data_IF_332230747386
#
_entry.id   IF_332230747386
#
_cell.length_a   1.000
_cell.length_b   1.000
_cell.length_c   1.000
_cell.angle_alpha   90.00
_cell.angle_beta   90.00
_cell.angle_gamma   90.00
#
_symmetry.space_group_name_H-M   'P 1'
#
loop_
_entity.id
_entity.type
_entity.pdbx_description
1 polymer ?
#
# COMPACT_ATOMS: atom_id res chain seq x y z
N UNK A 1 -0.37 -16.15 -16.85
CA UNK A 1 -0.98 -15.64 -16.37
C UNK A 1 -0.22 -15.04 -14.68
N UNK A 2 -0.24 -16.39 -14.05
CA UNK A 2 0.70 -16.19 -12.51
C UNK A 2 2.02 -15.01 -13.00
N UNK A 3 2.73 -15.37 -13.91
CA UNK A 3 3.95 -14.29 -14.28
C UNK A 3 3.82 -12.99 -13.97
N UNK A 4 2.60 -12.39 -14.44
CA UNK A 4 2.14 -11.02 -14.76
C UNK A 4 1.54 -10.14 -13.79
N UNK A 5 0.74 -10.89 -12.83
CA UNK A 5 0.61 -10.92 -11.09
C UNK A 5 1.87 -11.27 -10.08
N UNK A 6 2.98 -11.81 -10.35
CA UNK A 6 4.17 -11.66 -9.39
C UNK A 6 5.01 -10.59 -10.21
N UNK A 7 4.99 -10.13 -10.97
CA UNK A 7 5.48 -9.29 -12.03
C UNK A 7 5.33 -7.79 -10.80
N UNK A 8 3.60 -8.28 -10.85
CA UNK A 8 3.00 -6.62 -10.13
C UNK A 8 3.28 -6.40 -8.64
N UNK A 9 2.68 -7.58 -8.01
CA UNK A 9 3.55 -7.57 -6.45
C UNK A 9 4.94 -7.32 -6.61
N UNK A 10 5.68 -7.51 -7.24
CA UNK A 10 7.27 -7.46 -6.96
C UNK A 10 7.59 -6.07 -7.40
N UNK A 11 6.82 -5.29 -8.61
CA UNK A 11 6.41 -3.88 -8.36
C UNK A 11 6.13 -3.37 -7.31
N UNK A 12 4.86 -3.48 -6.64
CA UNK A 12 4.57 -2.74 -5.60
C UNK A 12 5.07 -2.74 -4.42
N UNK A 13 5.86 -3.71 -4.34
CA UNK A 13 7.21 -4.47 -3.25
C UNK A 13 8.10 -3.04 -3.52
N UNK A 14 9.02 -3.50 -4.67
CA UNK A 14 9.96 -2.33 -4.78
C UNK A 14 9.66 -1.18 -5.16
N UNK A 15 8.62 -0.20 -5.59
CA UNK A 15 8.44 1.01 -5.29
C UNK A 15 7.82 1.35 -3.51
N UNK A 16 7.43 0.65 -2.80
CA UNK A 16 6.64 0.85 -1.51
C UNK A 16 8.50 0.98 -0.98
N UNK A 17 9.37 0.21 -0.91
CA UNK A 17 10.57 -0.13 -0.22
C UNK A 17 11.58 1.34 -0.92
N UNK A 18 11.49 1.60 -1.79
CA UNK A 18 11.98 2.97 -2.41
C UNK A 18 11.56 4.06 -1.69
N UNK A 19 10.65 4.31 -1.60
CA UNK A 19 9.76 5.18 -1.08
C UNK A 19 9.89 5.04 0.38
N UNK A 20 9.93 4.21 1.13
CA UNK A 20 10.30 4.15 2.32
C UNK A 20 11.53 4.26 2.75
N UNK A 21 12.57 4.27 1.98
CA UNK A 21 14.15 3.98 2.05
C UNK A 21 14.26 5.71 1.94
N UNK A 22 13.43 6.79 0.86
CA UNK A 22 13.65 7.97 0.68
C UNK A 22 13.07 8.93 2.02
N UNK A 23 12.03 8.37 2.44
CA UNK A 23 10.83 9.04 3.28
C UNK A 23 12.16 8.73 4.75
N UNK A 24 12.42 7.88 5.04
CA UNK A 24 13.44 7.41 6.23
C UNK A 24 14.53 8.16 6.04
N UNK A 25 15.28 8.37 5.17
CA UNK A 25 16.59 9.01 4.77
C UNK A 25 16.14 10.62 5.13
N UNK A 26 14.90 10.79 4.62
CA UNK A 26 14.60 12.81 5.15
C UNK A 26 14.29 13.21 6.50
N UNK A 27 13.64 11.96 6.38
CA UNK A 27 13.44 12.30 8.32
C UNK A 27 14.74 11.89 9.30
N UNK A 28 15.32 11.10 8.99
CA UNK A 28 16.92 11.26 9.66
C UNK A 28 17.29 12.42 9.09
N UNK A 29 17.45 13.13 8.15
CA UNK A 29 18.51 13.98 8.00
C UNK A 29 18.03 15.39 8.85
N UNK A 30 16.79 15.45 8.79
CA UNK A 30 16.07 16.98 9.45
C UNK A 30 15.21 16.34 10.52
N UNK A 31 15.58 15.75 11.40
CA UNK A 31 15.24 14.56 12.57
C UNK A 31 13.78 15.47 12.72
N UNK A 32 12.89 15.08 11.32
CA UNK A 32 11.78 15.29 12.06
C UNK A 32 10.35 14.33 12.47
N UNK A 33 11.38 13.50 13.41
CA UNK A 33 10.41 12.68 14.25
C UNK A 33 11.41 11.95 15.75
N UNK A 34 11.18 11.85 16.52
CA UNK A 34 12.25 11.23 17.81
C UNK A 34 12.39 9.89 17.02
N UNK A 35 11.75 9.33 17.14
CA UNK A 35 11.84 7.47 16.55
C UNK A 35 11.55 7.47 15.34
N UNK A 36 12.54 7.93 14.36
CA UNK A 36 12.97 7.65 12.63
C UNK A 36 12.33 6.04 12.33
N UNK A 37 12.63 5.53 13.49
CA UNK A 37 12.16 4.16 13.09
C UNK A 37 10.75 3.19 13.05
N UNK A 38 9.91 4.48 13.29
CA UNK A 38 8.63 4.48 13.12
C UNK A 38 8.10 4.47 11.58
N UNK A 39 8.72 4.73 10.58
CA UNK A 39 9.01 5.09 9.50
C UNK A 39 8.59 3.72 8.38
N UNK A 40 9.79 3.20 8.95
CA UNK A 40 9.57 1.87 8.36
C UNK A 40 8.43 0.70 9.04
N UNK A 41 8.10 0.93 9.89
CA UNK A 41 7.00 0.32 10.85
C UNK A 41 5.85 0.53 10.01
N UNK A 42 5.36 1.92 9.52
CA UNK A 42 4.40 2.41 9.29
C UNK A 42 4.34 1.73 7.21
N UNK A 43 5.28 2.07 6.71
CA UNK A 43 5.61 1.54 5.47
C UNK A 43 4.98 -0.67 5.62
N UNK A 44 5.60 -0.77 6.26
CA UNK A 44 6.03 -2.45 6.79
C UNK A 44 4.58 -2.75 7.01
N UNK A 45 3.53 -2.06 7.65
CA UNK A 45 1.83 -2.46 8.20
C UNK A 45 0.99 -1.70 7.42
N UNK A 46 1.31 -1.11 6.45
CA UNK A 46 0.42 -0.39 5.59
C UNK A 46 0.43 -0.91 4.59
N UNK A 47 1.95 -1.05 3.55
CA UNK A 47 2.36 -1.98 2.51
C UNK A 47 1.78 -3.70 2.97
N UNK A 48 1.59 -4.29 3.56
CA UNK A 48 1.18 -5.80 3.92
C UNK A 48 -0.11 -5.38 3.70
N UNK A 49 -0.89 -4.60 4.43
CA UNK A 49 -2.68 -4.46 3.95
C UNK A 49 -2.86 -4.48 2.13
N UNK A 50 -2.09 -3.41 1.98
CA UNK A 50 -2.12 -2.94 0.71
C UNK A 50 -1.79 -4.61 -0.33
N UNK A 51 -0.36 -4.74 0.12
CA UNK A 51 -0.47 -6.06 -0.55
C UNK A 51 -1.37 -7.49 -0.67
N UNK A 52 -2.28 -7.17 0.55
CA UNK A 52 -3.49 -8.35 0.94
C UNK A 52 -4.29 -7.67 -0.41
N UNK A 53 -4.95 -6.44 -0.18
CA UNK A 53 -5.22 -5.62 -1.44
C UNK A 53 -5.75 -6.23 -2.63
N UNK A 54 -4.27 -5.91 -3.20
CA UNK A 54 -3.79 -6.51 -4.66
C UNK A 54 -3.99 -7.59 -4.65
N UNK A 55 -3.73 -8.76 -4.01
CA UNK A 55 -3.69 -10.25 -4.30
C UNK A 55 -5.32 -10.61 -4.43
N UNK A 56 -6.22 -9.72 -3.67
CA UNK A 56 -7.73 -9.76 -4.02
C UNK A 56 -8.37 -9.52 -5.16
N UNK A 57 -7.07 -8.03 -5.55
CA UNK A 57 -7.32 -7.35 -6.80
C UNK A 57 -7.18 -8.72 -7.62
N UNK A 58 -6.46 -9.04 -7.90
CA UNK A 58 -5.53 -10.18 -8.79
C UNK A 58 -6.80 -11.22 -8.89
N UNK A 59 -6.84 -12.02 -8.30
CA UNK A 59 -8.04 -12.76 -7.78
C UNK A 59 -9.27 -12.16 -8.28
N UNK A 60 -9.68 -11.52 -8.33
CA UNK A 60 -11.09 -10.44 -9.10
C UNK A 60 -11.01 -10.69 -10.11
N UNK A 61 -9.99 -9.89 -10.77
CA UNK A 61 -9.26 -9.70 -12.06
C UNK A 61 -9.91 -11.38 -12.86
N UNK A 62 -8.98 -12.25 -12.52
CA UNK A 62 -9.00 -13.90 -13.14
C UNK A 62 -11.08 -14.22 -13.22
N UNK A 63 -11.52 -13.59 -11.75
CA UNK A 63 -12.71 -14.27 -11.81
C UNK A 63 -14.13 -13.63 -12.75
N UNK A 64 -13.51 -12.24 -12.30
CA UNK A 64 -15.10 -11.42 -12.31
C UNK A 64 -14.22 -9.87 -12.58
N UNK A 65 -13.21 -9.57 -13.93
CA UNK A 65 -12.72 -8.24 -13.91
C UNK A 65 -12.94 -7.32 -14.39
N UNK A 66 -15.28 -7.44 -14.46
CA UNK A 66 -15.49 -6.08 -14.17
C UNK A 66 -16.00 -5.48 -12.77
N UNK A 67 -15.37 -6.43 -11.64
CA UNK A 67 -15.38 -6.06 -10.26
C UNK A 67 -13.69 -5.56 -10.03
N UNK A 68 -13.09 -5.49 -10.75
CA UNK A 68 -12.04 -5.09 -10.08
C UNK A 68 -11.71 -3.37 -9.50
N UNK A 69 -12.45 -2.92 -9.82
CA UNK A 69 -12.68 -1.03 -9.34
C UNK A 69 -13.10 -1.46 -8.01
N UNK A 70 -13.99 -1.92 -7.78
CA UNK A 70 -15.13 -2.50 -6.40
C UNK A 70 -14.10 -3.29 -5.81
N UNK A 71 -13.33 -4.52 -5.85
CA UNK A 71 -12.37 -4.61 -4.90
C UNK A 71 -11.24 -3.28 -4.86
N UNK A 72 -10.59 -2.62 -5.49
CA UNK A 72 -9.91 -1.63 -4.99
C UNK A 72 -11.09 -0.49 -3.90
N UNK A 73 -12.63 -0.25 -4.47
CA UNK A 73 -12.89 0.99 -3.34
C UNK A 73 -13.01 -0.01 -2.54
N UNK A 74 -13.82 -0.79 -2.08
CA UNK A 74 -13.72 -1.90 -0.85
C UNK A 74 -12.79 -1.57 -0.09
N UNK A 75 -11.09 -2.15 -0.29
CA UNK A 75 -9.87 -2.30 -0.20
C UNK A 75 -9.45 -0.92 0.51
N UNK A 76 -9.46 -0.10 -0.11
CA UNK A 76 -9.44 1.62 0.34
C UNK A 76 -10.23 1.75 1.97
N UNK A 77 -11.67 1.46 2.28
CA UNK A 77 -12.29 1.67 3.27
C UNK A 77 -11.40 0.97 4.27
N UNK A 78 -11.29 -0.35 3.97
CA UNK A 78 -10.71 -1.38 4.82
C UNK A 78 -9.50 -1.02 5.16
N UNK A 79 -8.57 -0.69 4.58
CA UNK A 79 -7.16 0.04 5.23
C UNK A 79 -7.22 1.15 5.73
N UNK A 80 -8.00 2.44 5.39
CA UNK A 80 -8.64 3.60 5.96
C UNK A 80 -9.52 3.05 7.80
N UNK A 81 -9.81 2.57 8.02
CA UNK A 81 -10.42 1.35 9.07
C UNK A 81 -9.81 0.89 9.65
N UNK A 82 -8.54 -0.09 9.24
CA UNK A 82 -7.31 -0.57 9.75
C UNK A 82 -6.27 0.99 10.23
N UNK A 83 -6.50 1.61 9.67
CA UNK A 83 -5.59 2.97 9.51
C UNK A 83 -6.22 3.79 11.55
N UNK A 84 -7.19 3.89 10.98
CA UNK A 84 -7.80 5.10 12.56
C UNK A 84 -7.52 3.50 13.14
N UNK A 85 -7.75 2.72 13.50
CA UNK A 85 -7.82 2.05 14.62
C UNK A 85 -6.14 1.53 15.26
N UNK A 86 -5.49 2.06 13.91
CA UNK A 86 -3.79 1.77 14.86
C UNK A 86 -3.54 3.17 15.36
N UNK A 87 -3.95 4.26 14.92
CA UNK A 87 -4.13 5.11 15.53
C UNK A 87 -4.89 5.72 16.93
N UNK A 88 -5.76 5.04 16.74
CA UNK A 88 -5.97 5.06 18.39
C UNK A 88 -5.91 4.28 19.48
N UNK A 89 -5.39 3.25 19.10
CA UNK A 89 -4.63 2.19 19.97
C UNK A 89 -3.50 2.23 20.52
N UNK A 90 -2.12 2.93 19.34
CA UNK A 90 -1.23 3.18 19.79
C UNK A 90 -0.75 4.86 19.84
N UNK A 91 -0.10 5.20 20.94
CA UNK A 91 0.40 6.42 21.52
C UNK A 91 1.95 6.71 20.45
N UNK A 92 2.56 5.72 20.12
CA UNK A 92 3.77 6.11 18.91
C UNK A 92 3.34 6.70 17.80
N UNK A 93 2.41 5.43 17.26
CA UNK A 93 1.70 6.19 16.08
C UNK A 93 0.74 7.51 15.88
N UNK A 94 0.31 7.84 17.03
CA UNK A 94 -0.37 8.99 17.19
C UNK A 94 0.82 10.46 17.26
N UNK A 95 1.69 10.05 17.92
CA UNK A 95 2.61 11.57 18.03
C UNK A 95 3.49 11.12 16.92
N UNK A 96 3.42 10.70 15.89
CA UNK A 96 4.02 10.31 14.80
C UNK A 96 3.05 10.41 13.21
N UNK A 97 2.03 11.19 13.83
CA UNK A 97 0.64 11.29 12.59
C UNK A 97 1.26 11.69 11.21
N UNK A 98 1.96 13.02 11.42
CA UNK A 98 2.30 13.33 9.89
C UNK A 98 3.14 11.97 9.19
N UNK A 99 4.27 11.47 9.84
CA UNK A 99 5.04 10.16 9.31
C UNK A 99 3.73 9.43 8.61
N UNK A 100 2.80 9.46 9.46
CA UNK A 100 1.49 8.18 8.84
C UNK A 100 0.87 8.62 7.77
N UNK A 101 0.64 10.05 7.76
CA UNK A 101 -0.13 10.22 6.60
C UNK A 101 0.80 10.30 5.16
N UNK A 102 1.69 10.66 5.39
CA UNK A 102 2.71 10.73 4.12
C UNK A 102 2.71 9.32 3.85
N UNK A 103 3.11 8.65 4.96
CA UNK A 103 3.50 7.23 4.61
C UNK A 103 1.98 6.34 3.87
N UNK A 104 1.35 6.62 4.45
CA UNK A 104 -0.50 6.15 3.74
C UNK A 104 -0.35 6.52 2.27
N UNK A 105 -0.32 8.24 2.13
CA UNK A 105 -0.14 8.71 0.78
C UNK A 105 0.28 8.00 -0.13
N UNK A 106 1.36 7.92 0.01
CA UNK A 106 2.65 7.41 -1.07
C UNK A 106 2.18 5.77 -1.57
N UNK A 107 1.91 5.17 0.01
CA UNK A 107 1.20 3.99 -0.47
C UNK A 107 -0.05 3.54 -1.29
N UNK A 108 -0.86 5.09 -1.17
CA UNK A 108 -2.34 4.93 -2.03
C UNK A 108 -1.83 5.42 -3.61
N UNK A 109 -0.76 6.09 -3.72
CA UNK A 109 -0.35 6.27 -4.97
C UNK A 109 -0.28 4.99 -5.34
N UNK A 110 1.09 4.40 -4.84
CA UNK A 110 0.96 2.93 -5.61
C UNK A 110 0.29 2.17 -5.89
N UNK A 111 -0.64 1.95 -4.69
CA UNK A 111 -2.20 0.99 -5.32
C UNK A 111 -2.49 1.57 -6.55
N UNK A 112 -2.71 2.84 -6.36
CA UNK A 112 -3.91 3.26 -7.83
C UNK A 112 -3.20 2.97 -8.82
N UNK A 113 -2.05 3.37 -9.21
CA UNK A 113 -0.75 2.94 -9.84
C UNK A 113 -0.78 1.16 -10.60
N UNK A 114 -0.79 0.47 -9.51
CA UNK A 114 -1.12 -1.22 -9.34
C UNK A 114 -2.77 -1.40 -10.12
N UNK A 115 -3.68 -0.78 -9.43
CA UNK A 115 -4.71 -0.93 -10.06
C UNK A 115 -5.50 -0.41 -11.03
N UNK A 116 -4.60 0.74 -11.87
CA UNK A 116 -5.06 0.66 -13.01
C UNK A 116 -4.32 -0.08 -14.25
N UNK A 117 -3.00 -0.68 -13.71
CA UNK A 117 -2.35 -1.42 -14.58
C UNK A 117 -3.25 -3.00 -14.58
N UNK A 118 -4.10 -3.26 -13.69
CA UNK A 118 -4.75 -4.56 -13.03
C UNK A 118 -5.56 -4.45 -14.41
N UNK A 119 -6.52 -3.45 -13.96
CA UNK A 119 -7.71 -2.91 -14.58
C UNK A 119 -7.55 -2.80 -16.22
N UNK A 120 -6.64 -2.42 -16.97
CA UNK A 120 -5.53 -2.68 -18.17
C UNK A 120 -4.95 -3.71 -18.65
N UNK A 121 -5.15 -4.81 -17.95
CA UNK A 121 -4.66 -6.04 -18.38
C UNK A 121 -5.62 -6.73 -18.94
N UNK A 122 -5.26 -7.24 -20.04
CA UNK A 122 -6.25 -8.17 -21.20
C UNK A 122 -5.40 -9.66 -20.90
N UNK A 123 -6.02 -10.46 -20.00
CA UNK A 123 -6.32 -11.26 -19.80
C UNK A 123 -6.56 -12.41 -21.43
N UNK A 124 -5.79 -12.96 -21.90
CA UNK A 124 -6.33 -14.10 -23.18
C UNK A 124 -7.41 -15.15 -22.07
N UNK A 125 -8.73 -15.43 -22.91
CA UNK A 125 -9.14 -16.62 -22.20
C UNK A 125 -8.24 -17.45 -22.77
N UNK A 126 -7.59 -18.15 -21.72
CA UNK A 126 -7.57 -19.94 -22.12
C UNK A 126 -8.92 -20.57 -22.52
#
# INVERSE_FOLDING_TARGET
MIKKFLLLGFSFVLMVTIFCVIHYAIVLQFNFSENPLIVPKMYLIIGLITLMIIQMGCFIKVKYPEYVGFSFMGGMIAKMAVVLALVVVNQEIKINIIQLIISYFVILLAEVLIFIRLINLKLKKV
#
